data_IF_157027546498
#
_entry.id   IF_157027546498
#
_cell.length_a   1.000
_cell.length_b   1.000
_cell.length_c   1.000
_cell.angle_alpha   90.00
_cell.angle_beta   90.00
_cell.angle_gamma   90.00
#
_symmetry.space_group_name_H-M   'P 1'
#
loop_
_entity.id
_entity.type
_entity.pdbx_description
1 polymer ?
#
# COMPACT_ATOMS: atom_id res chain seq x y z
N UNK A 1 -5.66 -22.74 9.85
CA UNK A 1 -4.55 -24.35 10.55
C UNK A 1 -3.35 -23.16 9.95
N UNK A 2 -1.81 -23.21 10.76
CA UNK A 2 -0.87 -22.41 10.58
C UNK A 2 0.19 -23.23 9.82
N UNK A 3 0.26 -22.92 8.30
CA UNK A 3 1.15 -23.97 7.59
C UNK A 3 2.78 -23.08 7.88
N UNK A 4 3.28 -23.75 9.02
CA UNK A 4 4.66 -23.21 9.35
C UNK A 4 5.25 -24.04 7.82
N UNK A 5 6.64 -23.45 8.21
CA UNK A 5 7.72 -23.99 6.92
C UNK A 5 8.20 -25.24 7.93
N UNK A 6 7.93 -25.95 7.08
CA UNK A 6 7.90 -27.63 7.29
C UNK A 6 9.68 -27.87 6.56
N UNK A 7 10.84 -28.08 7.12
CA UNK A 7 11.98 -28.71 6.71
C UNK A 7 12.24 -29.76 7.21
N UNK A 8 12.56 -31.02 6.10
CA UNK A 8 12.45 -32.62 6.59
C UNK A 8 11.22 -32.93 7.44
N UNK A 9 10.39 -32.20 6.93
CA UNK A 9 8.69 -32.72 7.63
C UNK A 9 9.18 -32.39 9.25
N UNK A 10 9.82 -31.52 10.00
CA UNK A 10 9.92 -30.65 10.99
C UNK A 10 9.43 -29.19 10.80
N UNK A 11 8.33 -28.65 11.84
CA UNK A 11 8.29 -27.10 11.95
C UNK A 11 9.87 -26.69 12.67
N UNK A 12 10.43 -25.79 12.19
CA UNK A 12 11.41 -24.77 12.99
C UNK A 12 10.67 -24.39 14.31
N UNK A 13 11.95 -24.57 15.46
CA UNK A 13 11.23 -24.15 16.79
C UNK A 13 12.83 -23.42 16.93
N UNK A 14 12.10 -22.85 17.86
CA UNK A 14 13.29 -21.79 19.26
C UNK A 14 14.73 -22.78 19.71
N UNK A 15 15.77 -22.69 18.89
CA UNK A 15 17.03 -23.07 19.25
C UNK A 15 17.12 -24.38 18.41
N UNK A 16 16.52 -24.21 17.10
CA UNK A 16 17.00 -25.03 15.78
C UNK A 16 18.21 -24.48 15.24
N UNK A 17 19.05 -25.34 14.78
CA UNK A 17 20.28 -24.95 13.64
C UNK A 17 19.33 -25.35 12.36
N UNK A 18 19.61 -23.63 11.76
CA UNK A 18 19.06 -23.59 10.46
C UNK A 18 20.85 -23.19 9.33
N UNK A 19 21.03 -23.82 8.64
CA UNK A 19 21.91 -23.96 8.30
C UNK A 19 23.25 -23.39 9.14
N UNK A 20 23.95 -22.21 9.40
CA UNK A 20 24.50 -21.78 10.30
C UNK A 20 23.58 -20.67 10.85
N UNK A 21 22.38 -20.60 11.01
CA UNK A 21 21.99 -19.67 11.54
C UNK A 21 21.51 -20.42 13.00
N UNK A 22 21.24 -19.48 14.33
CA UNK A 22 20.16 -20.40 15.27
C UNK A 22 19.10 -19.59 15.09
N UNK A 23 18.03 -20.43 15.51
CA UNK A 23 16.50 -19.79 15.76
C UNK A 23 16.39 -19.31 16.86
N UNK A 24 15.91 -18.09 16.81
CA UNK A 24 15.37 -17.24 18.28
C UNK A 24 14.42 -17.17 18.59
N UNK A 25 13.47 -16.57 17.62
CA UNK A 25 11.77 -16.51 17.09
C UNK A 25 11.41 -16.55 16.46
N UNK A 26 10.19 -17.40 16.12
CA UNK A 26 9.11 -16.90 14.87
C UNK A 26 8.70 -15.51 15.44
N UNK A 27 8.55 -14.87 13.90
CA UNK A 27 8.14 -13.55 13.96
C UNK A 27 6.71 -13.41 13.41
N UNK A 28 6.34 -13.93 12.40
CA UNK A 28 5.36 -13.71 11.67
C UNK A 28 5.01 -15.25 10.99
N UNK A 29 3.76 -15.12 9.99
CA UNK A 29 3.61 -15.70 8.60
C UNK A 29 3.01 -14.64 7.95
N UNK A 30 4.07 -14.26 6.95
CA UNK A 30 3.85 -13.18 5.94
C UNK A 30 2.86 -14.51 4.76
N UNK A 31 2.33 -13.37 3.93
CA UNK A 31 1.55 -14.21 2.93
C UNK A 31 2.17 -15.28 1.89
N UNK A 32 3.53 -15.37 2.04
CA UNK A 32 3.94 -16.51 1.00
C UNK A 32 5.14 -17.08 1.92
N UNK A 33 5.60 -17.04 3.35
CA UNK A 33 6.92 -17.34 3.59
C UNK A 33 6.59 -16.85 5.00
N UNK A 34 7.14 -17.65 5.95
CA UNK A 34 7.42 -17.76 7.45
C UNK A 34 8.52 -16.95 7.73
N UNK A 35 8.54 -16.05 8.68
CA UNK A 35 9.73 -14.95 9.03
C UNK A 35 9.95 -15.22 10.15
N UNK A 36 11.25 -15.89 10.63
CA UNK A 36 12.07 -16.20 11.70
C UNK A 36 13.25 -15.23 12.07
N UNK A 37 13.33 -15.16 13.13
CA UNK A 37 14.46 -13.95 13.92
C UNK A 37 15.58 -15.06 14.66
N UNK A 38 16.62 -15.19 14.00
CA UNK A 38 17.93 -16.02 13.62
C UNK A 38 18.99 -15.15 14.70
N UNK A 39 20.39 -16.03 14.51
CA UNK A 39 21.52 -15.60 14.99
C UNK A 39 22.48 -15.87 14.56
N UNK A 40 22.94 -15.19 13.51
CA UNK A 40 24.01 -16.08 12.72
C UNK A 40 25.18 -15.84 13.45
N UNK A 41 25.40 -17.56 13.17
CA UNK A 41 26.61 -17.59 13.93
C UNK A 41 28.21 -17.37 13.44
N UNK A 42 28.42 -17.31 12.07
CA UNK A 42 29.23 -17.01 11.54
C UNK A 42 29.83 -15.59 12.08
N UNK A 43 28.48 -14.71 11.68
CA UNK A 43 28.90 -13.46 11.61
C UNK A 43 28.58 -12.30 12.84
N UNK A 44 27.83 -13.34 13.87
CA UNK A 44 28.25 -12.91 15.00
C UNK A 44 26.97 -11.62 15.20
N UNK A 45 25.46 -12.05 14.33
CA UNK A 45 24.82 -10.64 14.71
C UNK A 45 23.34 -11.32 14.14
N UNK A 46 22.37 -10.67 14.74
CA UNK A 46 21.19 -10.53 14.59
C UNK A 46 20.32 -10.75 13.18
N UNK A 47 19.72 -11.59 12.58
CA UNK A 47 18.93 -11.40 11.30
C UNK A 47 17.82 -12.03 10.81
N UNK A 48 17.15 -11.68 10.31
CA UNK A 48 15.42 -12.30 10.03
C UNK A 48 15.73 -13.03 8.69
N UNK A 49 15.29 -14.33 9.01
CA UNK A 49 15.18 -15.14 7.70
C UNK A 49 13.58 -15.19 7.38
N UNK A 50 13.34 -15.45 6.21
CA UNK A 50 12.66 -16.09 5.31
C UNK A 50 12.77 -17.28 4.62
N UNK A 51 11.81 -17.48 4.72
CA UNK A 51 11.77 -19.24 4.27
C UNK A 51 9.79 -19.22 3.62
N UNK A 52 10.53 -19.50 2.39
CA UNK A 52 9.02 -19.51 1.76
C UNK A 52 8.28 -21.09 2.21
N UNK A 53 7.18 -20.71 2.21
CA UNK A 53 6.20 -21.73 2.32
C UNK A 53 5.95 -22.87 1.79
N UNK A 54 5.57 -23.92 1.91
CA UNK A 54 5.39 -25.43 0.66
C UNK A 54 4.19 -24.85 -0.52
N UNK A 55 3.18 -24.17 -0.18
CA UNK A 55 2.21 -23.50 -1.05
C UNK A 55 3.22 -22.96 -2.28
N UNK A 56 4.01 -21.90 -1.81
CA UNK A 56 4.99 -20.98 -2.37
C UNK A 56 6.09 -21.92 -3.76
N UNK A 57 6.11 -22.72 -3.50
CA UNK A 57 6.76 -23.79 -4.26
C UNK A 57 6.31 -24.35 -4.95
N UNK A 58 5.11 -24.41 -5.40
CA UNK A 58 3.81 -24.86 -5.91
C UNK A 58 3.23 -23.74 -6.79
N UNK A 59 3.72 -22.61 -6.59
CA UNK A 59 3.22 -21.08 -7.43
C UNK A 59 4.04 -20.81 -8.25
N UNK A 60 4.33 -20.46 -9.38
CA UNK A 60 5.39 -20.46 -9.97
C UNK A 60 5.36 -18.28 -9.63
N UNK A 61 4.39 -17.77 -9.97
CA UNK A 61 4.15 -16.52 -9.73
C UNK A 61 4.87 -15.39 -8.45
N UNK A 62 4.06 -16.81 -7.67
CA UNK A 62 4.57 -16.52 -6.21
C UNK A 62 6.43 -16.91 -5.96
N UNK A 63 6.58 -17.65 -6.61
CA UNK A 63 8.56 -18.07 -6.53
C UNK A 63 8.91 -17.03 -7.14
N UNK A 64 8.50 -16.65 -8.51
CA UNK A 64 9.30 -15.03 -8.85
C UNK A 64 9.17 -14.11 -8.16
N UNK A 65 8.38 -13.80 -7.49
CA UNK A 65 8.34 -12.21 -6.51
C UNK A 65 9.66 -12.88 -5.53
N UNK A 66 9.23 -13.92 -4.57
CA UNK A 66 10.40 -14.14 -3.59
C UNK A 66 12.04 -13.56 -4.29
N UNK A 67 11.67 -14.23 -5.56
CA UNK A 67 13.11 -14.55 -6.11
C UNK A 67 14.01 -13.13 -6.56
N UNK A 68 12.70 -12.49 -7.23
CA UNK A 68 12.53 -10.86 -7.24
C UNK A 68 13.26 -9.84 -6.19
N UNK A 69 12.19 -10.35 -5.14
CA UNK A 69 12.99 -9.74 -3.81
C UNK A 69 14.55 -9.51 -3.50
N UNK A 70 14.76 -11.07 -3.45
CA UNK A 70 16.47 -11.41 -3.57
C UNK A 70 17.46 -10.74 -4.34
N UNK A 71 16.92 -10.88 -5.33
CA UNK A 71 17.42 -9.76 -6.45
C UNK A 71 17.87 -8.05 -6.35
N UNK A 72 16.72 -7.52 -6.27
CA UNK A 72 16.34 -6.28 -6.01
C UNK A 72 17.50 -5.99 -4.28
N UNK A 73 17.26 -6.41 -3.16
CA UNK A 73 17.74 -6.64 -2.12
C UNK A 73 18.94 -6.55 -2.37
N UNK A 74 20.22 -7.21 -2.93
CA UNK A 74 20.99 -7.25 -3.40
C UNK A 74 22.20 -6.31 -4.30
N UNK A 75 20.79 -5.15 -4.66
CA UNK A 75 21.52 -4.00 -5.57
C UNK A 75 20.73 -2.77 -5.00
N UNK A 76 20.77 -3.16 -3.97
CA UNK A 76 20.02 -1.43 -2.92
C UNK A 76 21.29 -1.76 -1.26
N UNK A 77 21.74 -0.34 -1.28
CA UNK A 77 22.12 -0.36 0.08
C UNK A 77 22.07 1.33 0.02
N UNK A 78 21.13 1.16 0.86
CA UNK A 78 20.65 3.02 1.65
C UNK A 78 20.44 2.68 2.98
N UNK A 79 20.32 3.71 3.27
CA UNK A 79 19.33 3.59 5.49
C UNK A 79 18.59 3.66 5.69
N UNK A 80 17.79 3.87 4.77
CA UNK A 80 15.98 3.60 5.25
C UNK A 80 15.78 2.95 3.63
N UNK A 81 16.38 1.68 3.19
CA UNK A 81 16.18 0.44 2.56
C UNK A 81 16.74 -1.01 3.52
N UNK A 82 15.79 -2.02 4.03
CA UNK A 82 16.01 -3.12 4.37
C UNK A 82 17.12 -4.02 4.04
N UNK A 83 18.32 -3.49 4.61
CA UNK A 83 19.69 -4.48 3.98
C UNK A 83 19.85 -6.34 3.75
N UNK A 84 19.52 -6.03 2.43
CA UNK A 84 19.52 -7.82 2.22
C UNK A 84 20.96 -8.70 2.69
N UNK A 85 21.38 -9.12 3.27
CA UNK A 85 22.60 -9.62 4.20
C UNK A 85 23.06 -11.22 3.17
N UNK A 86 21.98 -11.53 2.38
CA UNK A 86 22.37 -13.01 1.36
C UNK A 86 21.19 -14.18 1.40
N UNK A 87 21.34 -15.02 0.55
CA UNK A 87 20.52 -15.89 0.30
C UNK A 87 21.04 -17.22 0.47
N UNK A 88 20.50 -18.48 0.50
CA UNK A 88 21.01 -19.82 0.41
C UNK A 88 19.89 -20.70 -0.21
N UNK A 89 20.36 -22.08 0.06
CA UNK A 89 19.52 -22.87 -0.43
C UNK A 89 20.01 -23.88 1.09
N UNK A 90 19.27 -24.79 2.26
CA UNK A 90 19.16 -25.76 3.15
C UNK A 90 18.26 -26.55 3.13
N UNK A 91 18.61 -27.64 2.93
CA UNK A 91 17.98 -29.25 2.21
C UNK A 91 16.67 -29.16 0.79
N UNK A 92 17.48 -28.21 -0.04
CA UNK A 92 16.46 -27.42 -1.10
C UNK A 92 15.65 -26.61 -1.23
N UNK A 93 15.55 -26.20 0.14
CA UNK A 93 14.14 -25.12 0.36
C UNK A 93 15.25 -23.66 0.37
N UNK A 94 14.73 -22.75 0.02
CA UNK A 94 16.09 -21.51 -0.61
C UNK A 94 15.01 -20.62 0.36
N UNK A 95 16.17 -19.78 0.93
CA UNK A 95 15.81 -18.59 2.13
C UNK A 95 16.54 -17.19 1.58
N UNK A 96 15.99 -16.48 2.23
CA UNK A 96 16.46 -14.85 2.22
C UNK A 96 16.83 -14.44 3.57
N UNK A 97 17.90 -13.69 3.71
CA UNK A 97 18.69 -13.18 5.30
C UNK A 97 18.80 -12.05 5.31
N UNK A 98 17.83 -10.89 5.84
CA UNK A 98 18.05 -9.62 6.06
C UNK A 98 18.60 -8.97 7.18
N UNK A 99 18.85 -7.91 7.59
CA UNK A 99 19.39 -7.77 8.84
C UNK A 99 17.87 -7.34 10.06
N UNK A 100 18.31 -7.62 10.92
CA UNK A 100 16.93 -7.58 11.86
C UNK A 100 17.03 -5.90 12.27
N UNK A 101 15.92 -5.89 11.81
CA UNK A 101 15.39 -3.64 12.59
C UNK A 101 14.34 -4.14 13.47
N UNK A 102 15.34 -3.14 15.23
CA UNK A 102 14.56 -3.30 16.06
C UNK A 102 13.52 -2.21 16.06
N UNK A 103 12.53 -2.24 15.53
CA UNK A 103 11.24 -1.53 15.62
C UNK A 103 9.85 -2.04 15.94
N UNK A 104 8.80 -1.21 15.23
CA UNK A 104 7.29 -1.79 15.45
C UNK A 104 7.25 -1.16 13.25
N UNK A 105 6.27 -1.60 12.67
CA UNK A 105 5.53 -1.41 11.70
C UNK A 105 4.73 0.09 11.56
N UNK A 106 4.75 1.02 10.61
CA UNK A 106 3.82 2.36 10.58
C UNK A 106 2.52 2.24 10.68
N UNK A 107 2.73 1.09 9.97
CA UNK A 107 0.65 0.24 10.11
C UNK A 107 0.43 0.51 11.90
N UNK A 108 0.84 -0.09 12.68
CA UNK A 108 0.46 -0.33 14.44
C UNK A 108 1.18 1.07 14.49
N UNK A 109 2.01 1.79 14.61
CA UNK A 109 1.62 3.37 14.68
C UNK A 109 1.05 3.80 14.42
N UNK A 110 0.25 4.04 13.13
CA UNK A 110 -1.24 4.68 12.98
C UNK A 110 -2.16 4.10 13.20
N UNK A 111 -2.05 2.79 13.48
CA UNK A 111 -3.50 2.06 14.67
C UNK A 111 -3.16 2.87 16.10
N UNK A 112 -1.88 3.23 16.20
CA UNK A 112 -2.24 3.41 18.03
C UNK A 112 -2.35 4.85 18.02
N UNK A 113 -1.52 6.12 17.31
CA UNK A 113 -1.22 7.18 17.70
C UNK A 113 -1.64 8.07 16.71
N UNK A 114 -2.26 7.73 15.30
CA UNK A 114 -2.58 8.71 14.03
C UNK A 114 -3.71 9.01 14.80
N UNK A 115 -4.20 10.81 14.56
CA UNK A 115 -3.15 11.55 13.56
C UNK A 115 -2.54 12.08 14.28
N UNK A 116 -1.45 12.33 13.53
CA UNK A 116 0.35 12.32 13.94
C UNK A 116 0.04 14.45 13.55
N UNK A 117 1.20 14.86 14.13
CA UNK A 117 1.59 16.30 13.44
C UNK A 117 2.32 16.25 12.88
N UNK A 118 2.00 17.64 11.94
CA UNK A 118 2.12 17.70 10.76
C UNK A 118 3.81 17.62 10.56
N UNK A 119 4.29 18.23 11.36
CA UNK A 119 5.90 18.28 11.32
C UNK A 119 6.46 16.99 11.47
N UNK A 120 6.16 16.21 12.94
CA UNK A 120 6.67 14.93 12.54
C UNK A 120 6.38 13.77 11.11
N UNK A 121 5.11 13.66 10.47
CA UNK A 121 4.61 13.42 9.45
C UNK A 121 5.68 14.15 8.07
N UNK A 122 5.88 15.19 7.88
CA UNK A 122 6.92 15.36 7.19
C UNK A 122 8.21 15.39 7.27
N UNK A 123 8.91 15.02 8.68
CA UNK A 123 10.19 14.66 8.62
C UNK A 123 10.20 13.17 8.42
N UNK A 124 9.19 12.33 8.72
CA UNK A 124 9.23 11.03 8.37
C UNK A 124 9.02 10.67 6.88
N UNK A 125 8.11 11.34 6.04
CA UNK A 125 7.90 11.09 4.57
C UNK A 125 9.09 11.35 3.74
N UNK A 126 9.52 12.49 4.26
CA UNK A 126 10.81 12.94 3.64
C UNK A 126 12.00 11.85 3.62
N UNK A 127 11.90 11.41 4.71
CA UNK A 127 13.55 9.89 4.81
C UNK A 127 12.38 8.86 3.95
N UNK A 128 11.51 8.53 4.02
CA UNK A 128 10.76 7.69 3.02
C UNK A 128 10.92 8.05 1.72
N UNK A 129 10.33 9.14 0.85
CA UNK A 129 10.81 9.70 0.25
C UNK A 129 12.34 9.94 -0.35
N UNK A 130 13.00 10.02 0.52
CA UNK A 130 14.62 9.96 0.34
C UNK A 130 15.17 8.35 -0.38
N UNK A 131 14.55 7.19 0.05
CA UNK A 131 14.44 6.05 0.27
C UNK A 131 14.40 5.60 -0.94
N UNK A 132 12.60 5.99 -1.51
CA UNK A 132 12.51 5.71 -2.95
C UNK A 132 13.04 6.41 -4.05
N UNK A 133 13.68 7.71 -3.45
CA UNK A 133 13.88 8.15 -4.76
C UNK A 133 15.62 7.59 -5.08
N UNK A 134 16.35 6.73 -4.28
CA UNK A 134 17.19 5.92 -4.35
C UNK A 134 16.93 4.67 -4.93
N UNK A 135 16.00 3.83 -4.81
CA UNK A 135 15.38 3.31 -5.09
C UNK A 135 15.27 2.98 -6.69
N UNK A 136 14.44 4.52 -7.30
CA UNK A 136 13.95 4.90 -8.31
C UNK A 136 15.27 5.34 -9.10
N UNK A 137 16.13 5.71 -8.63
CA UNK A 137 17.52 6.10 -9.51
C UNK A 137 18.08 4.69 -10.14
N UNK A 138 17.73 3.73 -9.12
CA UNK A 138 18.61 2.32 -9.35
C UNK A 138 17.55 1.47 -10.38
N UNK A 139 16.33 2.18 -11.18
CA UNK A 139 15.99 1.64 -11.86
C UNK A 139 14.69 0.31 -10.89
N UNK A 140 14.49 0.49 -9.56
CA UNK A 140 13.36 -0.22 -8.79
C UNK A 140 12.27 1.03 -8.89
N UNK A 141 10.95 0.46 -8.99
CA UNK A 141 9.95 0.92 -8.92
C UNK A 141 9.14 -0.27 -7.66
N UNK A 142 8.72 0.24 -6.17
CA UNK A 142 8.68 -0.35 -5.52
C UNK A 142 6.98 -1.02 -5.80
N UNK A 143 5.74 -0.31 -5.92
CA UNK A 143 5.15 -0.70 -6.44
C UNK A 143 3.93 -1.51 -5.46
N UNK A 144 4.19 -1.52 -4.00
CA UNK A 144 3.63 -1.62 -2.64
C UNK A 144 4.06 -1.25 -1.31
N UNK A 145 3.90 -0.26 -1.93
CA UNK A 145 4.46 0.55 -1.14
C UNK A 145 2.86 1.20 0.10
N UNK A 146 3.31 0.54 1.66
CA UNK A 146 2.30 0.85 2.55
C UNK A 146 2.59 0.59 3.82
N UNK A 147 1.81 0.96 4.82
CA UNK A 147 2.46 1.13 5.97
C UNK A 147 3.05 -0.10 6.51
N UNK A 148 2.33 -1.42 6.11
CA UNK A 148 3.06 -3.08 6.49
C UNK A 148 4.34 -2.85 5.68
N UNK A 149 4.46 -2.46 5.06
CA UNK A 149 5.89 -2.63 4.07
C UNK A 149 7.09 -1.47 5.32
N UNK A 150 6.75 -0.60 5.82
CA UNK A 150 7.57 0.30 6.31
C UNK A 150 7.73 0.35 8.13
N UNK A 151 9.05 0.06 8.39
CA UNK A 151 9.17 -0.21 10.12
C UNK A 151 9.79 1.20 10.52
N UNK A 152 9.53 1.26 11.65
CA UNK A 152 10.01 2.52 12.42
C UNK A 152 11.03 1.82 13.20
N UNK A 153 12.23 2.23 13.31
CA UNK A 153 13.35 2.33 14.24
C UNK A 153 12.95 2.63 15.72
N UNK A 154 13.44 2.24 16.88
CA UNK A 154 13.35 3.16 18.29
C UNK A 154 13.51 4.21 17.87
N UNK A 155 14.54 4.88 17.51
CA UNK A 155 15.20 6.26 17.32
C UNK A 155 14.66 6.88 15.98
N UNK A 156 13.33 6.31 15.42
CA UNK A 156 12.55 7.38 15.02
C UNK A 156 12.77 7.31 13.17
N UNK A 157 13.76 6.39 13.08
CA UNK A 157 14.25 5.79 11.18
C UNK A 157 13.67 5.25 10.81
N UNK A 158 12.61 5.81 9.34
CA UNK A 158 11.96 4.79 8.20
C UNK A 158 12.86 3.47 7.71
N UNK A 159 12.65 2.36 7.53
CA UNK A 159 13.19 1.34 7.20
C UNK A 159 11.88 0.79 6.22
N UNK A 160 12.45 0.75 4.63
CA UNK A 160 11.41 0.18 3.61
C UNK A 160 11.71 -1.26 3.50
N UNK A 161 10.87 -1.78 3.00
CA UNK A 161 10.88 -3.45 3.25
C UNK A 161 9.90 -4.03 2.21
N UNK A 162 10.19 -5.14 2.04
CA UNK A 162 9.35 -6.31 1.11
C UNK A 162 9.23 -5.79 -0.41
N UNK A 163 10.32 -6.13 -1.19
CA UNK A 163 9.76 -5.39 -3.00
C UNK A 163 9.85 -6.59 -3.44
N UNK A 164 8.91 -7.41 -3.45
CA UNK A 164 8.64 -8.51 -4.02
C UNK A 164 7.22 -8.21 -5.35
N UNK A 165 6.68 -7.12 -4.67
CA UNK A 165 6.09 -6.49 -6.08
C UNK A 165 6.91 -5.40 -7.13
N UNK A 166 8.03 -5.35 -6.15
CA UNK A 166 9.32 -4.77 -7.78
C UNK A 166 9.64 -4.38 -8.48
N UNK A 167 9.39 -3.49 -9.83
CA UNK A 167 9.49 -3.48 -11.15
C UNK A 167 11.24 -3.02 -11.29
N UNK A 168 12.10 -3.94 -12.07
CA UNK A 168 13.05 -3.44 -12.48
C UNK A 168 13.28 -3.55 -13.65
N UNK A 169 13.92 -2.59 -14.61
CA UNK A 169 14.34 -2.74 -16.29
C UNK A 169 14.51 -4.17 -16.78
N UNK A 170 13.24 -4.22 -17.79
CA UNK A 170 13.70 -5.68 -18.57
C UNK A 170 12.83 -6.76 -17.69
N UNK A 171 12.35 -6.60 -16.41
CA UNK A 171 11.65 -7.64 -15.96
C UNK A 171 10.19 -8.11 -16.27
N UNK A 172 9.83 -9.38 -16.90
CA UNK A 172 8.59 -9.54 -17.12
C UNK A 172 7.47 -9.70 -16.16
N UNK A 173 5.96 -9.38 -17.23
CA UNK A 173 4.99 -8.64 -16.82
C UNK A 173 4.65 -9.97 -15.55
N UNK A 174 4.28 -9.39 -14.00
CA UNK A 174 3.29 -10.36 -13.25
C UNK A 174 2.04 -9.67 -13.65
N UNK A 175 1.22 -9.99 -14.20
CA UNK A 175 -0.19 -10.06 -14.25
C UNK A 175 -1.08 -9.79 -13.23
N UNK A 176 -1.63 -8.61 -12.73
CA UNK A 176 -2.64 -8.14 -11.68
C UNK A 176 -3.93 -8.86 -11.91
N UNK A 177 -3.78 -9.79 -13.17
CA UNK A 177 -5.16 -10.23 -13.65
C UNK A 177 -5.27 -12.01 -12.58
N UNK A 178 -4.04 -11.90 -12.01
CA UNK A 178 -3.89 -13.07 -11.09
C UNK A 178 -4.09 -13.20 -9.47
N UNK A 179 -4.34 -11.68 -9.28
CA UNK A 179 -3.74 -10.88 -8.11
C UNK A 179 -5.56 -10.80 -7.53
N UNK A 180 -6.06 -10.99 -7.67
CA UNK A 180 -7.80 -10.57 -7.17
C UNK A 180 -8.06 -11.41 -5.85
N UNK A 181 -7.22 -12.80 -5.66
CA UNK A 181 -7.66 -14.05 -5.00
C UNK A 181 -6.44 -13.76 -3.48
N UNK A 182 -5.57 -13.07 -3.65
CA UNK A 182 -4.43 -13.21 -2.98
C UNK A 182 -3.87 -11.61 -2.08
N UNK A 183 -4.85 -10.66 -2.74
CA UNK A 183 -4.32 -9.11 -2.63
C UNK A 183 -4.76 -9.06 -1.63
N UNK A 184 -3.96 -8.36 -0.62
CA UNK A 184 -4.57 -7.25 0.65
C UNK A 184 -5.12 -6.28 0.07
N UNK A 185 -6.19 -5.69 1.07
CA UNK A 185 -7.09 -4.46 0.87
C UNK A 185 -6.13 -3.28 -0.51
N UNK A 186 -6.67 -2.84 -1.31
CA UNK A 186 -6.20 -2.31 -2.27
C UNK A 186 -6.28 -0.27 -1.97
N UNK A 187 -6.14 -0.15 -0.69
CA UNK A 187 -6.19 0.82 -0.34
C UNK A 187 -4.99 2.11 -0.32
N UNK A 188 -3.97 1.46 -0.93
CA UNK A 188 -2.61 2.33 -1.26
C UNK A 188 -2.54 2.50 -2.95
N UNK A 189 -3.35 1.32 -3.70
CA UNK A 189 -3.10 1.08 -5.07
C UNK A 189 -3.10 2.22 -6.03
N UNK A 190 -2.43 2.31 -6.57
CA UNK A 190 -2.62 3.76 -7.82
C UNK A 190 -3.80 3.24 -8.68
N UNK A 191 -4.47 4.32 -9.80
CA UNK A 191 -5.21 4.08 -10.43
C UNK A 191 -4.76 3.27 -11.68
N UNK A 192 -3.58 3.79 -12.17
CA UNK A 192 -3.02 2.54 -13.43
C UNK A 192 -2.80 1.05 -12.52
N UNK A 193 -2.37 0.89 -11.32
CA UNK A 193 -2.15 -0.37 -11.08
C UNK A 193 -3.72 -1.06 -11.27
N UNK A 194 -4.45 -0.67 -10.70
CA UNK A 194 -6.28 -0.98 -10.28
C UNK A 194 -6.49 -1.73 -12.35
N UNK A 195 -6.18 -0.52 -12.88
CA UNK A 195 -6.10 -0.82 -14.70
C UNK A 195 -5.42 -1.74 -15.26
N UNK A 196 -4.43 -2.42 -14.37
CA UNK A 196 -3.64 -3.15 -14.32
C UNK A 196 -2.40 -2.47 -15.37
N UNK A 197 -1.79 -1.79 -15.18
CA UNK A 197 -1.00 -0.81 -16.23
C UNK A 197 0.32 -1.12 -15.51
N UNK A 198 0.83 -0.71 -16.26
CA UNK A 198 2.53 -1.15 -15.61
C UNK A 198 2.92 -0.09 -14.69
N UNK A 199 2.63 1.09 -14.35
CA UNK A 199 2.61 2.48 -14.12
C UNK A 199 4.46 2.37 -14.14
N UNK A 200 4.79 3.49 -13.68
CA UNK A 200 6.34 3.96 -13.32
C UNK A 200 6.61 4.51 -11.61
N UNK A 201 7.25 5.21 -11.61
CA UNK A 201 7.65 6.07 -10.57
C UNK A 201 6.79 6.40 -9.53
N UNK A 202 6.07 7.42 -10.32
CA UNK A 202 4.55 8.23 -9.66
C UNK A 202 3.71 7.08 -9.54
N UNK A 203 3.41 5.75 -9.40
CA UNK A 203 2.81 5.09 -8.18
C UNK A 203 3.19 4.81 -7.24
N UNK A 204 4.27 5.39 -6.71
CA UNK A 204 4.99 5.02 -5.36
C UNK A 204 4.58 6.42 -4.74
N UNK A 205 4.40 7.25 -5.62
CA UNK A 205 4.51 8.98 -4.88
C UNK A 205 2.67 8.93 -4.83
N UNK A 206 2.27 8.22 -5.48
CA UNK A 206 0.74 7.75 -5.17
C UNK A 206 0.51 7.26 -3.73
N UNK A 207 1.13 6.47 -3.84
CA UNK A 207 1.11 5.11 -2.27
C UNK A 207 1.59 6.47 -1.23
N UNK A 208 2.48 6.90 -1.62
CA UNK A 208 3.31 7.79 -0.17
C UNK A 208 2.40 8.87 0.01
N UNK A 209 1.86 9.63 -0.92
CA UNK A 209 0.47 10.36 -0.67
C UNK A 209 -0.59 9.78 -0.20
N UNK A 210 -1.41 8.74 -0.20
CA UNK A 210 -1.97 7.96 0.56
C UNK A 210 -1.57 7.72 1.95
N UNK A 211 -0.60 7.48 2.32
CA UNK A 211 0.18 7.38 3.58
C UNK A 211 0.04 8.25 4.04
N UNK A 212 0.70 9.37 3.42
CA UNK A 212 0.81 11.12 4.13
C UNK A 212 -0.88 11.04 4.39
N UNK A 213 -1.92 11.16 3.57
CA UNK A 213 -3.68 11.55 4.05
C UNK A 213 -3.49 10.65 5.31
N UNK A 214 -3.46 9.37 5.45
CA UNK A 214 -3.86 8.48 6.62
C UNK A 214 -3.07 8.89 8.12
N UNK A 215 -2.00 9.38 7.89
CA UNK A 215 -1.18 9.93 9.06
C UNK A 215 -1.32 11.30 9.68
N UNK A 216 -2.05 11.89 8.55
CA UNK A 216 -2.75 13.43 8.53
C UNK A 216 -3.93 13.39 9.39
N UNK A 217 -4.66 12.14 8.96
CA UNK A 217 -6.24 12.26 9.35
C UNK A 217 -6.60 11.10 10.47
N UNK A 218 -5.92 9.96 10.36
CA UNK A 218 -6.08 9.27 11.15
C UNK A 218 -6.91 8.34 10.06
N UNK A 219 -7.57 8.38 9.09
CA UNK A 219 -8.62 7.19 8.34
C UNK A 219 -7.52 7.24 6.86
N UNK A 220 -8.16 6.71 5.95
CA UNK A 220 -8.06 6.48 4.57
C UNK A 220 -8.58 7.48 3.85
N UNK A 221 -8.17 7.98 2.53
CA UNK A 221 -9.21 8.75 1.90
C UNK A 221 -10.21 8.38 0.99
N UNK A 222 -9.71 7.30 0.21
CA UNK A 222 -11.38 6.25 -0.03
C UNK A 222 -11.12 5.20 1.09
N UNK A 223 -12.65 5.07 0.96
CA UNK A 223 -13.67 3.76 1.61
C UNK A 223 -14.06 3.53 1.54
N UNK A 224 -14.64 1.64 1.06
CA UNK A 224 -15.75 1.33 0.59
C UNK A 224 -15.69 -0.06 1.45
N UNK A 225 -17.66 -0.74 1.22
CA UNK A 225 -17.99 -2.23 2.17
C UNK A 225 -16.98 -3.11 1.41
N UNK A 226 -16.35 -3.19 0.45
CA UNK A 226 -15.76 -4.21 0.11
C UNK A 226 -14.37 -3.49 -1.05
N UNK A 227 -13.29 -4.75 -1.13
CA UNK A 227 -12.15 -3.96 -2.18
C UNK A 227 -12.37 -3.52 -3.15
N UNK A 228 -13.51 -3.66 -3.92
CA UNK A 228 -14.38 -3.15 -5.78
C UNK A 228 -14.55 -1.82 -5.80
N UNK A 229 -15.25 -1.82 -4.43
CA UNK A 229 -15.64 0.05 -4.10
C UNK A 229 -14.89 0.49 -3.51
N UNK A 230 -13.59 -0.09 -2.78
CA UNK A 230 -12.15 0.87 -2.80
C UNK A 230 -11.59 1.22 -3.47
N UNK A 231 -11.74 0.28 -4.25
CA UNK A 231 -10.86 0.23 -6.49
C UNK A 231 -11.87 1.15 -6.62
N UNK A 232 -13.02 1.12 -7.29
CA UNK A 232 -13.94 2.47 -7.90
C UNK A 232 -13.74 3.85 -6.92
N UNK A 233 -13.39 3.93 -5.96
CA UNK A 233 -12.95 5.16 -5.35
C UNK A 233 -11.51 5.66 -5.95
N UNK A 234 -10.51 4.66 -6.28
CA UNK A 234 -9.22 5.31 -6.52
C UNK A 234 -9.47 5.69 -8.10
N UNK A 235 -10.31 4.95 -8.57
CA UNK A 235 -10.49 5.10 -10.23
C UNK A 235 -11.40 6.47 -10.48
N UNK A 236 -12.35 6.65 -9.66
CA UNK A 236 -13.38 7.85 -10.13
C UNK A 236 -13.31 8.87 -8.68
N UNK A 237 -13.24 8.38 -7.74
CA UNK A 237 -13.53 9.62 -6.40
C UNK A 237 -12.58 10.34 -6.01
N UNK A 238 -12.84 11.21 -5.36
CA UNK A 238 -11.72 12.47 -5.13
C UNK A 238 -11.47 12.50 -4.00
N UNK A 239 -10.04 12.55 -3.18
CA UNK A 239 -10.13 12.64 -2.33
C UNK A 239 -10.26 13.80 -1.04
N UNK A 240 -10.64 13.59 0.12
CA UNK A 240 -11.32 15.12 0.64
C UNK A 240 -10.11 15.91 0.94
N UNK A 241 -10.46 17.19 0.74
CA UNK A 241 -9.39 18.25 1.25
C UNK A 241 -9.21 17.95 2.79
N UNK A 242 -7.71 17.69 2.68
CA UNK A 242 -7.03 17.24 4.50
C UNK A 242 -7.56 18.49 5.11
N UNK A 243 -7.33 19.60 4.73
CA UNK A 243 -7.15 21.00 5.60
C UNK A 243 -8.62 21.40 5.34
N UNK A 244 -9.63 20.90 5.31
CA UNK A 244 -10.88 20.78 5.64
C UNK A 244 -11.52 19.62 6.42
N UNK A 245 -10.88 18.55 6.60
CA UNK A 245 -10.64 17.41 7.62
C UNK A 245 -10.65 17.32 8.67
N UNK A 246 -9.48 18.47 8.96
CA UNK A 246 -8.21 18.87 9.61
C UNK A 246 -7.96 20.28 9.44
N UNK A 247 -8.44 20.85 10.39
CA UNK A 247 -7.93 21.73 10.17
C UNK A 247 -6.80 22.98 10.89
N UNK A 248 -5.99 21.97 11.48
CA UNK A 248 -4.72 22.21 11.95
C UNK A 248 -3.59 21.90 10.44
N UNK A 249 -4.28 21.19 9.45
CA UNK A 249 -3.55 21.30 8.35
C UNK A 249 -3.28 22.60 7.65
N UNK A 250 -2.17 22.50 7.13
CA UNK A 250 -1.79 24.03 5.98
C UNK A 250 -2.62 23.68 4.46
N UNK A 251 -3.08 24.70 4.01
CA UNK A 251 -3.54 24.57 2.56
C UNK A 251 -2.42 23.92 2.01
N UNK A 252 -0.94 24.41 2.01
CA UNK A 252 0.56 23.84 1.10
C UNK A 252 -0.03 22.64 1.53
N UNK A 253 0.20 21.36 2.51
CA UNK A 253 0.77 20.27 2.89
C UNK A 253 -0.87 19.70 2.23
N UNK A 254 -1.95 20.51 2.09
CA UNK A 254 -3.23 20.19 1.16
C UNK A 254 -3.03 19.60 0.23
N UNK A 255 -2.33 20.56 -0.34
CA UNK A 255 -2.06 20.83 -1.57
C UNK A 255 -1.14 19.74 -1.95
N UNK A 256 -0.17 19.48 -1.59
CA UNK A 256 0.78 18.71 -1.92
C UNK A 256 0.30 16.94 -1.97
N UNK A 257 -0.48 16.88 -0.87
CA UNK A 257 -0.90 16.00 -0.77
C UNK A 257 -2.20 15.41 -1.79
N UNK A 258 -2.68 16.16 -1.92
CA UNK A 258 -3.95 16.34 -3.14
C UNK A 258 -3.12 15.63 -4.71
N UNK A 259 -1.96 16.77 -4.77
CA UNK A 259 -0.90 16.77 -5.90
C UNK A 259 -0.98 15.36 -6.15
N UNK A 260 -0.03 14.36 -5.16
CA UNK A 260 0.78 13.14 -5.09
C UNK A 260 -1.03 12.35 -5.25
N UNK A 261 -2.65 12.56 -5.19
CA UNK A 261 -3.45 11.95 -5.15
C UNK A 261 -4.46 11.86 -6.46
N UNK A 262 -3.41 12.62 -7.27
CA UNK A 262 -3.97 12.84 -8.52
C UNK A 262 -4.21 11.67 -9.65
N UNK A 263 -5.47 11.58 -10.00
CA UNK A 263 -5.35 10.21 -10.84
C UNK A 263 -5.11 10.32 -11.85
N UNK A 264 -4.60 11.27 -12.56
CA UNK A 264 -3.65 11.04 -13.86
C UNK A 264 -2.19 11.16 -13.51
N UNK A 265 -1.59 10.46 -13.94
CA UNK A 265 0.10 9.95 -13.14
C UNK A 265 0.75 11.68 -13.77
N UNK A 266 0.31 11.83 -14.87
CA UNK A 266 1.08 13.36 -15.77
C UNK A 266 0.40 14.59 -14.87
N UNK A 267 -0.53 14.85 -13.56
CA UNK A 267 -0.62 15.34 -12.78
C UNK A 267 -0.43 15.45 -11.52
N UNK A 268 0.86 14.20 -11.10
CA UNK A 268 1.23 14.18 -10.06
C UNK A 268 3.07 14.72 -9.88
N UNK A 269 3.26 14.73 -9.26
CA UNK A 269 5.13 15.22 -8.82
C UNK A 269 5.78 13.73 -9.54
N UNK A 270 6.76 14.19 -10.95
CA UNK A 270 7.22 13.33 -11.47
C UNK A 270 7.91 12.36 -10.92
N UNK A 271 8.85 12.90 -9.49
CA UNK A 271 9.29 11.67 -8.81
C UNK A 271 9.49 11.80 -7.85
N UNK A 272 9.94 11.49 -6.64
CA UNK A 272 10.37 11.26 -5.14
C UNK A 272 11.12 12.85 -4.96
N UNK A 273 12.00 12.93 -5.66
CA UNK A 273 13.01 14.32 -5.67
C UNK A 273 12.24 15.38 -5.66
N UNK A 274 11.05 15.31 -6.91
CA UNK A 274 10.10 16.83 -7.19
C UNK A 274 9.25 16.86 -5.42
N UNK A 275 8.94 15.47 -5.13
CA UNK A 275 8.28 15.89 -4.48
C UNK A 275 8.86 15.85 -2.45
N UNK A 276 10.16 15.59 -2.26
CA UNK A 276 11.21 16.11 -1.69
C UNK A 276 11.20 17.59 -1.56
N UNK A 277 11.70 18.28 -3.09
CA UNK A 277 11.64 19.76 -3.12
C UNK A 277 10.27 20.32 -2.83
N UNK A 278 9.18 19.95 -2.78
CA UNK A 278 8.11 21.14 -2.20
C UNK A 278 7.61 20.51 -1.17
N UNK A 279 7.82 19.44 -0.14
CA UNK A 279 8.30 19.61 1.16
C UNK A 279 9.39 20.22 1.70
N UNK A 280 10.32 20.44 1.09
CA UNK A 280 10.76 21.54 1.80
C UNK A 280 10.66 23.23 1.28
N UNK A 281 10.21 23.66 0.17
CA UNK A 281 9.38 24.72 -0.18
C UNK A 281 7.92 24.77 -0.33
N UNK A 282 7.30 24.06 0.79
CA UNK A 282 6.04 24.05 0.82
C UNK A 282 5.07 25.57 0.43
N UNK A 283 5.77 26.51 0.19
CA UNK A 283 5.17 27.73 -0.12
C UNK A 283 5.07 28.16 -1.49
N UNK A 284 5.23 27.04 -1.95
CA UNK A 284 5.89 26.93 -3.46
C UNK A 284 4.33 25.60 -4.36
N UNK A 285 3.82 25.35 -3.46
CA UNK A 285 2.53 24.54 -3.39
C UNK A 285 1.16 25.10 -4.75
N UNK A 286 1.16 24.73 -5.57
CA UNK A 286 0.35 24.93 -6.70
C UNK A 286 -1.74 24.58 -5.84
N UNK A 287 -1.85 25.57 -5.18
CA UNK A 287 -3.39 25.95 -4.02
C UNK A 287 -4.23 25.62 -5.08
N UNK A 288 -4.22 25.77 -6.83
CA UNK A 288 -5.49 25.71 -7.66
C UNK A 288 -5.31 24.18 -7.47
N UNK A 289 -5.10 23.41 -7.01
CA UNK A 289 -5.49 21.96 -6.84
C UNK A 289 -6.71 21.54 -6.44
N UNK A 290 -6.71 22.12 -5.06
CA UNK A 290 -7.36 22.49 -4.22
C UNK A 290 -8.59 22.95 -4.52
N UNK A 291 -8.65 23.68 -5.60
CA UNK A 291 -9.98 24.29 -6.27
C UNK A 291 -11.05 23.27 -7.03
N UNK A 292 -9.93 22.60 -7.76
CA UNK A 292 -10.54 21.28 -8.26
C UNK A 292 -11.06 20.11 -8.00
N UNK A 293 -10.49 20.04 -7.08
CA UNK A 293 -10.87 18.89 -5.59
C UNK A 293 -12.23 19.73 -5.36
N UNK A 294 -12.62 20.68 -4.95
CA UNK A 294 -13.81 21.23 -4.38
C UNK A 294 -15.03 20.91 -5.11
N UNK A 295 -14.58 21.37 -6.64
CA UNK A 295 -15.57 21.43 -7.75
C UNK A 295 -16.41 19.94 -8.32
N UNK A 296 -15.26 18.93 -7.70
CA UNK A 296 -15.44 17.25 -8.23
C UNK A 296 -16.10 16.76 -6.93
N UNK A 297 -15.91 17.00 -5.65
CA UNK A 297 -16.57 16.87 -4.81
C UNK A 297 -18.12 17.69 -4.95
N UNK A 298 -18.38 18.76 -5.51
CA UNK A 298 -20.48 19.68 -5.55
C UNK A 298 -20.73 18.18 -6.45
N UNK A 299 -20.01 18.13 -7.74
CA UNK A 299 -20.53 17.63 -8.74
C UNK A 299 -21.40 16.25 -8.33
N UNK A 300 -20.68 15.36 -7.67
CA UNK A 300 -20.91 13.80 -6.86
C UNK A 300 -22.06 14.28 -6.29
N UNK A 301 -22.03 15.31 -5.34
CA UNK A 301 -22.78 15.54 -4.47
C UNK A 301 -24.43 15.23 -4.69
N UNK A 302 -24.68 16.09 -6.24
CA UNK A 302 -25.35 16.37 -6.86
C UNK A 302 -25.91 15.36 -7.54
N UNK A 303 -25.17 14.66 -8.54
CA UNK A 303 -25.59 13.49 -9.27
C UNK A 303 -25.95 12.38 -8.42
N UNK A 304 -25.45 11.95 -7.25
CA UNK A 304 -25.94 11.56 -6.13
C UNK A 304 -27.30 11.80 -5.65
N UNK A 305 -27.77 13.14 -5.40
CA UNK A 305 -28.71 13.49 -5.28
C UNK A 305 -29.86 13.16 -5.90
N UNK A 306 -29.66 13.70 -7.38
CA UNK A 306 -30.23 13.51 -8.84
C UNK A 306 -30.63 11.79 -9.13
N UNK A 307 -29.61 11.11 -8.81
CA UNK A 307 -30.69 9.37 -8.98
C UNK A 307 -31.20 9.13 -7.86
N UNK A 308 -30.83 9.35 -6.22
CA UNK A 308 -31.80 9.68 -5.28
C UNK A 308 -33.19 9.61 -5.66
N UNK A 309 -33.37 11.23 -6.44
CA UNK A 309 -34.68 11.82 -6.72
C UNK A 309 -35.29 10.66 -7.89
N UNK A 310 -34.55 10.89 -8.60
CA UNK A 310 -35.44 9.89 -10.26
C UNK A 310 -35.39 8.53 -9.35
N UNK A 311 -34.73 7.84 -8.31
CA UNK A 311 -35.08 6.68 -7.82
C UNK A 311 -36.84 6.64 -7.33
N UNK A 312 -36.66 7.82 -5.91
CA UNK A 312 -38.16 8.13 -5.48
C UNK A 312 -39.11 8.15 -6.37
N UNK A 313 -39.10 9.13 -7.50
CA UNK A 313 -39.94 9.25 -8.69
C UNK A 313 -40.25 8.04 -9.17
N UNK A 314 -39.08 7.42 -9.35
CA UNK A 314 -40.04 5.79 -10.53
C UNK A 314 -40.69 5.39 -9.75
N UNK A 315 -40.18 4.91 -8.09
CA UNK A 315 -40.85 4.47 -7.07
C UNK A 315 -42.55 4.76 -6.89
N UNK A 316 -42.73 6.22 -6.74
CA UNK A 316 -44.08 6.73 -6.87
C UNK A 316 -44.48 6.42 -8.08
N UNK A 317 -44.10 6.90 -9.47
CA UNK A 317 -44.91 6.05 -10.39
C UNK A 317 -45.51 4.91 -10.58
N UNK A 318 -44.79 3.73 -10.19
CA UNK A 318 -44.71 2.42 -10.25
C UNK A 318 -46.23 1.99 -9.09
N UNK A 319 -46.29 2.38 -7.62
CA UNK A 319 -47.18 2.74 -6.52
C UNK A 319 -48.46 3.25 -7.59
N UNK A 320 -48.36 4.46 -7.97
CA UNK A 320 -49.52 5.09 -8.82
C UNK A 320 -50.15 4.55 -9.58
N UNK A 321 -49.54 3.58 -10.69
CA UNK A 321 -49.94 3.19 -12.07
C UNK A 321 -50.61 1.51 -11.31
N UNK A 322 -49.93 1.13 -9.93
CA UNK A 322 -50.82 -0.14 -9.45
C UNK A 322 -51.86 -0.02 -8.58
N UNK A 323 -52.09 1.05 -8.35
CA UNK A 323 -53.54 1.92 -7.61
C UNK A 323 -54.14 1.69 -8.83
N UNK A 324 -54.15 2.51 -10.03
CA UNK A 324 -54.72 2.99 -10.90
C UNK A 324 -55.49 1.39 -11.44
N UNK A 325 -54.23 0.81 -11.88
CA UNK A 325 -54.73 -0.92 -11.96
C UNK A 325 -55.46 -1.55 -11.08
N UNK A 326 -55.55 -1.54 -10.13
CA UNK A 326 -56.37 -2.14 -8.86
C UNK A 326 -57.91 -1.37 -9.09
N UNK A 327 -57.69 -0.11 -9.19
CA UNK A 327 -58.95 0.82 -9.19
C UNK A 327 -59.58 0.27 -10.57
N UNK A 328 -59.24 -0.06 -11.75
CA UNK A 328 -59.47 -0.26 -13.15
C UNK A 328 -60.09 -1.64 -12.73
N UNK A 329 -59.41 -2.83 -12.08
CA UNK A 329 -59.94 -3.81 -12.08
C UNK A 329 -61.09 -4.09 -11.39
N UNK A 330 -61.43 -3.21 -10.05
CA UNK A 330 -62.88 -3.34 -8.93
C UNK A 330 -63.67 -2.59 -9.93
N UNK A 331 -63.42 -1.88 -11.05
CA UNK A 331 -64.76 -1.31 -12.21
C UNK A 331 -65.31 -2.25 -13.08
N UNK A 332 -64.49 -3.32 -13.35
CA UNK A 332 -64.80 -4.09 -14.06
C UNK A 332 -65.14 -5.18 -13.59
N UNK A 333 -65.38 -5.68 -12.26
CA UNK A 333 -65.97 -6.84 -11.62
C UNK A 333 -67.52 -6.26 -10.91
N UNK A 334 -68.10 -4.69 -11.38
CA UNK A 334 -69.42 -4.43 -11.23
C UNK A 334 -70.26 -4.06 -12.48
#
# INVERSE_FOLDING_TARGET
>A
MSTYAIIDGKMLQIGDQFDHYQIQAYMAQGGMSDIYRAFDLVNRREVVIKIPDQSMLGDPAQFERFQRELEVMKTLDHPTILKGLGSGKYNRVPYLVTEFVNGQSLRALIETSAPFPQEQVLSLIRKIADGMAYCHKNDVIHRDLKPENILITTDGQPVIMDFGLALTKGAHRVTYSNLSATMGTPDYMAPEQIEGQRGDQRTDVYALGTIMYEMLVGKMPFTGDNNMAIMAQHLNGTAPRLDRVNTSISPQLAAIVATCLARNPDDRYPDMTALIEILDHSENADLTILEKVNSSTGSEKSLTQLHAIKGVLIAFGIMGGLVLLALGLQYLHR
#
